data_IF_067633543057
#
_entry.id   IF_067633543057
#
_cell.length_a   1.000
_cell.length_b   1.000
_cell.length_c   1.000
_cell.angle_alpha   90.00
_cell.angle_beta   90.00
_cell.angle_gamma   90.00
#
_symmetry.space_group_name_H-M   'P 1'
#
loop_
_entity.id
_entity.type
_entity.pdbx_description
1 polymer ?
#
# COMPACT_ATOMS: atom_id res chain seq x y z
N UNK A 1 -9.19 24.88 5.38
CA UNK A 1 -10.21 23.67 5.23
C UNK A 1 -9.08 22.26 5.54
N UNK A 2 -8.71 22.33 7.14
CA UNK A 2 -7.51 20.95 7.38
C UNK A 2 -7.98 19.52 6.78
N UNK A 3 -9.52 19.55 6.66
CA UNK A 3 -10.16 18.15 6.63
C UNK A 3 -9.61 18.28 4.76
N UNK A 4 -9.86 19.03 4.02
CA UNK A 4 -9.65 18.81 2.71
C UNK A 4 -8.04 18.68 2.40
N UNK A 5 -7.11 19.45 3.51
CA UNK A 5 -5.61 19.07 2.82
C UNK A 5 -5.18 17.75 3.24
N UNK A 6 -5.75 17.18 4.34
CA UNK A 6 -5.42 16.19 5.34
C UNK A 6 -6.17 15.43 3.86
N UNK A 7 -7.18 15.08 3.17
CA UNK A 7 -7.77 13.91 2.42
C UNK A 7 -7.02 14.08 0.92
N UNK A 8 -6.41 15.38 0.78
CA UNK A 8 -5.79 15.24 -0.52
C UNK A 8 -4.06 14.58 -0.36
N UNK A 9 -3.41 14.97 1.37
CA UNK A 9 -2.70 14.20 1.28
C UNK A 9 -2.83 12.55 1.20
N UNK A 10 -3.44 12.49 1.82
CA UNK A 10 -4.11 10.70 2.39
C UNK A 10 -4.13 10.75 1.05
N UNK A 11 -5.36 10.63 -0.22
CA UNK A 11 -5.59 10.20 -1.19
C UNK A 11 -3.82 10.06 -2.39
N UNK A 12 -3.19 11.16 -1.73
CA UNK A 12 -1.50 10.74 -2.83
C UNK A 12 -0.74 10.28 -2.48
N UNK A 13 -0.60 9.59 -1.07
CA UNK A 13 0.32 8.87 -0.24
C UNK A 13 -0.18 7.35 -0.96
N UNK A 14 -1.94 7.56 -0.63
CA UNK A 14 -2.95 5.91 -1.10
C UNK A 14 -2.38 5.46 -2.41
N UNK A 15 -2.16 6.66 -3.57
CA UNK A 15 -1.77 6.07 -4.58
C UNK A 15 -0.57 5.46 -4.96
N UNK A 16 0.16 6.44 -4.52
CA UNK A 16 1.82 6.13 -4.25
C UNK A 16 1.79 4.74 -3.33
N UNK A 17 1.46 4.07 -2.59
CA UNK A 17 1.32 2.92 -1.90
C UNK A 17 0.85 1.75 -2.85
N UNK A 18 -0.07 2.07 -3.80
CA UNK A 18 -1.20 1.36 -4.23
C UNK A 18 -0.32 1.03 -5.10
N UNK A 19 0.43 2.02 -6.28
CA UNK A 19 0.95 1.88 -7.39
C UNK A 19 2.39 1.00 -7.09
N UNK A 20 3.06 1.30 -5.75
CA UNK A 20 4.07 0.14 -5.32
C UNK A 20 3.27 -1.09 -5.22
N UNK A 21 2.67 -1.67 -4.73
CA UNK A 21 1.88 -2.61 -4.35
C UNK A 21 1.82 -3.28 -6.36
N UNK A 22 1.19 -2.89 -6.79
CA UNK A 22 1.23 -3.29 -8.58
C UNK A 22 1.72 -3.91 -9.30
N UNK A 23 3.43 -2.47 -8.53
CA UNK A 23 5.09 -3.35 -9.28
C UNK A 23 5.38 -4.48 -8.89
N UNK A 24 5.44 -4.48 -7.24
CA UNK A 24 5.51 -5.57 -6.66
C UNK A 24 4.83 -6.38 -7.39
N UNK A 25 3.20 -6.95 -7.30
CA UNK A 25 2.59 -8.10 -7.90
C UNK A 25 3.12 -8.15 -9.56
N UNK A 26 3.62 -7.32 -9.88
CA UNK A 26 3.77 -7.37 -11.46
C UNK A 26 5.01 -7.79 -11.65
N UNK A 27 6.51 -7.26 -10.92
CA UNK A 27 7.59 -8.08 -10.86
C UNK A 27 7.96 -9.17 -10.60
N UNK A 28 7.27 -9.95 -9.17
CA UNK A 28 7.00 -11.24 -8.37
C UNK A 28 5.71 -11.84 -8.63
N UNK A 29 5.40 -12.85 -9.42
CA UNK A 29 3.94 -13.35 -9.57
C UNK A 29 3.37 -13.77 -8.15
N UNK A 30 4.98 -14.60 -7.45
CA UNK A 30 4.62 -14.98 -6.16
C UNK A 30 3.62 -14.37 -4.99
N UNK A 31 3.54 -13.01 -4.93
CA UNK A 31 2.71 -11.81 -4.20
C UNK A 31 1.25 -12.19 -4.97
N UNK A 32 0.73 -13.04 -6.02
CA UNK A 32 -0.37 -12.57 -6.39
C UNK A 32 -1.13 -14.00 -5.64
N UNK A 33 -0.64 -14.78 -4.93
CA UNK A 33 -1.52 -16.22 -4.23
C UNK A 33 0.03 -16.61 -3.64
N UNK A 34 0.28 -16.07 -2.39
CA UNK A 34 1.42 -16.61 -1.34
C UNK A 34 0.45 -18.03 -0.42
N UNK A 35 0.81 -19.31 -0.41
CA UNK A 35 0.32 -19.87 -0.21
C UNK A 35 1.29 -20.82 0.66
N UNK A 36 1.63 -19.65 2.02
CA UNK A 36 2.78 -20.32 2.90
C UNK A 36 2.30 -19.50 4.24
N UNK A 37 2.67 -20.01 5.56
CA UNK A 37 2.53 -19.32 6.62
C UNK A 37 2.68 -17.82 7.16
N UNK A 38 2.06 -17.23 7.49
CA UNK A 38 2.08 -16.01 7.54
C UNK A 38 3.60 -15.35 7.72
N UNK A 39 4.40 -15.90 8.95
CA UNK A 39 5.53 -15.39 9.10
C UNK A 39 6.25 -15.60 8.09
N UNK A 40 6.36 -16.64 7.36
CA UNK A 40 7.17 -17.07 5.91
C UNK A 40 6.45 -16.03 4.72
N UNK A 41 4.96 -15.78 4.36
CA UNK A 41 4.53 -14.37 3.70
C UNK A 41 5.61 -13.13 3.95
N UNK A 42 5.63 -12.95 5.10
CA UNK A 42 6.35 -11.90 5.43
C UNK A 42 7.73 -11.59 5.10
N UNK A 43 8.44 -12.47 5.13
CA UNK A 43 10.07 -13.15 4.87
C UNK A 43 9.76 -12.63 3.43
N UNK A 44 9.15 -13.27 2.89
CA UNK A 44 8.93 -13.21 0.74
C UNK A 44 8.57 -11.71 0.90
N UNK A 45 7.58 -11.29 1.16
CA UNK A 45 7.21 -10.00 0.49
C UNK A 45 8.63 -8.82 0.95
N UNK A 46 8.97 -8.63 2.31
CA UNK A 46 10.41 -8.04 2.57
C UNK A 46 11.80 -8.60 1.31
N UNK A 47 11.59 -10.01 0.92
CA UNK A 47 13.09 -9.94 0.04
C UNK A 47 12.33 -9.44 -1.43
N UNK A 48 11.43 -9.54 -1.52
CA UNK A 48 10.70 -8.93 -2.88
C UNK A 48 11.12 -7.07 -2.91
N UNK A 49 10.59 -6.71 -1.80
CA UNK A 49 11.09 -5.20 -1.67
C UNK A 49 12.42 -4.75 -1.64
N UNK A 50 13.05 -5.63 -1.12
CA UNK A 50 14.75 -5.29 -0.86
C UNK A 50 14.99 -5.45 -2.64
N UNK A 51 14.38 -6.59 -3.46
CA UNK A 51 15.21 -7.23 -4.98
C UNK A 51 14.36 -5.84 -6.00
N UNK A 52 13.41 -5.40 -5.52
CA UNK A 52 12.77 -4.30 -6.02
C UNK A 52 13.87 -3.31 -6.17
N UNK A 53 13.66 -2.64 -5.00
CA UNK A 53 14.77 -1.75 -4.88
C UNK A 53 16.07 -1.83 -5.48
N UNK A 54 17.05 -2.70 -5.24
CA UNK A 54 18.16 -3.06 -6.20
C UNK A 54 17.81 -3.15 -7.65
N UNK A 55 16.61 -3.74 -8.16
CA UNK A 55 16.76 -3.68 -9.61
C UNK A 55 15.42 -1.68 -9.82
N UNK A 56 15.34 -1.29 -8.90
CA UNK A 56 15.12 0.12 -9.16
C UNK A 56 16.66 0.65 -9.51
N UNK A 57 17.48 0.70 -8.51
CA UNK A 57 18.89 0.83 -8.50
C UNK A 57 19.45 1.23 -9.62
N UNK A 58 19.20 -0.24 -10.53
CA UNK A 58 20.03 -0.55 -11.69
C UNK A 58 19.31 -0.16 -12.71
N UNK A 59 18.24 1.11 -12.38
CA UNK A 59 16.79 1.00 -13.93
C UNK A 59 16.29 0.24 -14.46
N UNK A 60 16.25 -1.11 -13.71
CA UNK A 60 15.56 -2.14 -14.52
C UNK A 60 14.18 -2.02 -15.19
N UNK A 61 14.03 -2.31 -16.24
CA UNK A 61 12.25 -2.16 -16.49
C UNK A 61 11.36 -2.28 -15.67
N UNK A 62 10.52 -1.54 -15.29
CA UNK A 62 9.19 -1.92 -14.47
C UNK A 62 8.68 -2.47 -15.04
N UNK A 63 7.87 -4.12 -14.54
CA UNK A 63 7.05 -4.69 -15.18
C UNK A 63 5.68 -4.07 -15.49
N UNK A 64 5.04 -4.15 -16.77
CA UNK A 64 3.83 -3.65 -16.56
C UNK A 64 2.83 -4.23 -16.00
N UNK A 65 1.80 -3.67 -14.84
CA UNK A 65 0.81 -4.65 -14.19
C UNK A 65 0.14 -4.68 -15.15
N UNK A 66 -0.49 -6.18 -15.68
CA UNK A 66 -1.90 -7.03 -16.14
C UNK A 66 -2.40 -5.98 -15.14
N UNK A 67 -3.87 -5.64 -15.50
CA UNK A 67 -4.68 -5.39 -14.46
C UNK A 67 -5.51 -7.08 -14.28
N UNK A 68 -5.21 -7.29 -12.96
CA UNK A 68 -6.27 -8.53 -12.40
C UNK A 68 -7.10 -7.84 -11.10
N UNK A 69 -8.14 -8.79 -11.61
CA UNK A 69 -9.49 -8.68 -10.49
C UNK A 69 -8.79 -8.39 -9.21
N UNK A 70 -8.52 -7.37 -8.30
CA UNK A 70 -8.46 -7.34 -6.64
C UNK A 70 -9.51 -8.34 -6.09
N UNK A 71 -8.95 -9.27 -5.44
CA UNK A 71 -10.39 -10.31 -4.48
C UNK A 71 -10.84 -9.15 -3.46
N UNK A 72 -12.22 -9.55 -3.36
CA UNK A 72 -12.58 -8.69 -2.69
C UNK A 72 -12.21 -9.04 -1.49
N UNK A 73 -11.30 -7.73 -0.87
CA UNK A 73 -11.21 -8.03 0.80
C UNK A 73 -12.31 -7.32 1.30
N UNK A 74 -13.51 -7.86 2.33
CA UNK A 74 -14.20 -7.48 2.99
C UNK A 74 -13.55 -6.36 3.88
N UNK A 75 -14.01 -5.15 3.96
CA UNK A 75 -13.91 -3.81 5.12
C UNK A 75 -13.76 -4.63 6.56
N UNK A 76 -12.59 -4.31 6.80
CA UNK A 76 -12.21 -4.91 8.64
C UNK A 76 -13.30 -3.29 9.55
N UNK A 77 -14.43 -3.77 9.89
CA UNK A 77 -14.76 -2.81 10.73
C UNK A 77 -13.91 -2.22 12.19
N UNK A 78 -13.66 -1.28 12.31
CA UNK A 78 -12.80 -0.93 13.34
C UNK A 78 -13.84 -0.27 14.03
N UNK A 79 -14.21 0.26 15.37
CA UNK A 79 -14.44 0.92 15.89
C UNK A 79 -14.29 2.65 15.59
N UNK A 80 -15.58 2.74 14.89
CA UNK A 80 -15.59 4.42 14.20
C UNK A 80 -15.67 5.81 14.73
N UNK A 81 -15.94 5.30 16.07
CA UNK A 81 -15.93 7.06 16.66
C UNK A 81 -14.44 7.59 17.22
N UNK A 82 -13.49 6.24 17.94
CA UNK A 82 -12.31 6.51 17.96
C UNK A 82 -11.37 6.89 16.83
N UNK A 83 -11.77 6.65 15.39
CA UNK A 83 -11.32 6.67 14.55
C UNK A 83 -11.34 8.01 13.84
N UNK A 84 -12.51 8.19 13.97
CA UNK A 84 -12.80 9.90 13.24
C UNK A 84 -12.48 10.94 13.97
N UNK A 85 -12.33 10.89 15.56
CA UNK A 85 -11.52 12.07 16.59
C UNK A 85 -10.46 11.53 16.74
N UNK A 86 -9.16 10.61 16.15
CA UNK A 86 -8.14 10.67 16.13
C UNK A 86 -7.69 11.29 14.58
N UNK A 87 -8.42 10.93 13.57
CA UNK A 87 -8.16 11.71 12.08
C UNK A 87 -8.37 13.62 12.23
N UNK A 88 -9.76 13.76 13.45
CA UNK A 88 -9.52 14.94 13.13
C UNK A 88 -8.10 16.03 14.26
N UNK A 89 -8.00 15.48 14.85
CA UNK A 89 -7.07 15.49 15.80
C UNK A 89 -5.88 16.00 14.82
N UNK A 90 -5.11 15.10 14.10
CA UNK A 90 -4.18 14.92 12.94
C UNK A 90 -4.23 15.95 11.82
N UNK A 91 -6.04 16.02 11.74
CA UNK A 91 -6.20 16.92 10.44
C UNK A 91 -5.96 18.72 10.92
N UNK A 92 -6.63 18.64 12.00
CA UNK A 92 -6.28 20.16 12.66
C UNK A 92 -4.62 20.52 13.27
N UNK A 93 -4.11 19.37 13.84
CA UNK A 93 -2.92 20.43 14.21
C UNK A 93 -1.86 20.51 12.87
N UNK A 94 -2.47 19.28 12.15
CA UNK A 94 -0.81 19.23 11.08
C UNK A 94 -1.40 19.74 9.92
N UNK A 95 -2.52 19.96 9.53
CA UNK A 95 -3.41 20.65 8.40
C UNK A 95 -4.22 22.03 8.46
N UNK A 96 -3.98 22.01 9.13
CA UNK A 96 -4.24 23.17 9.71
C UNK A 96 -4.32 24.65 9.02
#
# INVERSE_FOLDING_TARGET
MPQARFNGALARTRARIEMTFGQLKARFTCLRGLRVAPDRACDITVACAVLHNVATIRKERVPVDRVHPEGDLEPVHLDEQTGRAARDRIAHHHFG
#
